data_IF_787531540899
#
_entry.id   IF_787531540899
#
_cell.length_a   1.000
_cell.length_b   1.000
_cell.length_c   1.000
_cell.angle_alpha   90.00
_cell.angle_beta   90.00
_cell.angle_gamma   90.00
#
_symmetry.space_group_name_H-M   'P 1'
#
loop_
_entity.id
_entity.type
_entity.pdbx_description
1 polymer ?
#
# COMPACT_ATOMS: atom_id res chain seq x y z
N UNK A 1 10.90 -24.18 4.86
CA UNK A 1 9.57 -23.87 4.24
C UNK A 1 10.04 -22.66 3.16
N UNK A 2 9.68 -22.28 2.31
CA UNK A 2 9.58 -21.62 1.35
C UNK A 2 8.42 -20.28 1.67
N UNK A 3 8.57 -19.09 2.33
CA UNK A 3 7.78 -17.99 2.80
C UNK A 3 7.09 -17.21 1.51
N UNK A 4 5.72 -17.56 1.94
CA UNK A 4 4.75 -16.73 0.53
C UNK A 4 5.44 -15.27 0.95
N UNK A 5 5.38 -14.89 -0.48
CA UNK A 5 6.52 -13.68 -0.57
C UNK A 5 5.55 -12.71 -0.09
N UNK A 6 4.23 -12.38 -0.16
CA UNK A 6 3.02 -11.14 0.30
C UNK A 6 3.51 -11.14 1.82
N UNK A 7 3.76 -12.40 2.48
CA UNK A 7 3.77 -12.49 4.29
C UNK A 7 5.60 -11.71 4.00
N UNK A 8 6.37 -12.41 3.05
CA UNK A 8 7.77 -11.70 3.09
C UNK A 8 7.54 -10.36 2.68
N UNK A 9 6.87 -9.64 2.22
CA UNK A 9 6.63 -8.19 1.15
C UNK A 9 6.07 -7.59 2.91
N UNK A 10 4.93 -8.32 3.58
CA UNK A 10 4.27 -7.51 4.67
C UNK A 10 4.96 -7.48 5.79
N UNK A 11 5.99 -8.23 5.80
CA UNK A 11 7.10 -8.03 7.15
C UNK A 11 8.34 -6.99 7.00
N UNK A 12 8.37 -6.94 5.43
CA UNK A 12 9.94 -5.91 4.75
C UNK A 12 9.31 -4.31 4.91
N UNK A 13 8.23 -4.24 4.89
CA UNK A 13 7.04 -3.14 4.72
C UNK A 13 7.03 -2.60 5.95
N UNK A 14 6.83 -3.79 6.88
CA UNK A 14 6.70 -2.75 8.04
C UNK A 14 8.11 -2.95 8.87
N UNK A 15 8.91 -3.45 8.71
CA UNK A 15 10.58 -3.09 9.32
C UNK A 15 10.69 -1.70 8.43
N UNK A 16 10.80 -1.56 6.84
CA UNK A 16 11.31 -0.22 6.17
C UNK A 16 10.26 0.93 6.94
N UNK A 17 8.49 0.97 7.00
CA UNK A 17 7.80 1.97 7.98
C UNK A 17 8.86 2.36 9.62
N UNK A 18 9.13 0.97 9.86
CA UNK A 18 9.79 1.41 11.18
C UNK A 18 11.01 2.55 10.94
N UNK A 19 11.80 2.17 10.23
CA UNK A 19 13.08 3.21 9.84
C UNK A 19 12.87 4.60 9.61
N UNK A 20 11.51 4.20 8.74
CA UNK A 20 11.19 5.74 7.94
C UNK A 20 10.20 6.36 8.14
N UNK A 21 10.15 7.25 8.74
CA UNK A 21 8.65 8.19 8.85
C UNK A 21 7.66 8.72 7.95
N UNK A 22 8.27 8.70 6.71
CA UNK A 22 7.93 9.14 5.36
C UNK A 22 6.89 7.89 5.06
N UNK A 23 7.26 6.90 5.05
CA UNK A 23 6.31 5.21 4.69
C UNK A 23 5.36 5.49 4.60
N UNK A 24 4.07 5.38 3.84
CA UNK A 24 2.94 4.81 4.24
C UNK A 24 2.26 3.96 3.44
N UNK A 25 0.97 3.52 3.84
CA UNK A 25 0.13 2.47 3.06
C UNK A 25 -0.59 2.44 2.30
N UNK A 26 -1.53 2.34 1.28
CA UNK A 26 -2.32 2.65 0.95
C UNK A 26 -2.95 0.89 0.57
N UNK A 27 -4.37 0.61 0.82
CA UNK A 27 -5.34 -0.18 0.63
C UNK A 27 -6.48 -0.53 -0.28
N UNK A 28 -6.70 -1.35 -1.34
CA UNK A 28 -8.06 -1.00 -1.22
C UNK A 28 -9.02 -2.23 -1.45
N UNK A 29 -9.83 -2.31 0.01
CA UNK A 29 -9.99 -3.51 0.92
C UNK A 29 -9.53 -5.04 0.16
N UNK A 30 -7.92 -5.39 0.31
CA UNK A 30 -7.60 -6.12 0.20
C UNK A 30 -6.82 -6.36 1.37
N UNK A 31 -6.44 -5.61 2.15
CA UNK A 31 -4.84 -5.86 3.42
C UNK A 31 -4.75 -7.18 4.00
N UNK A 32 -5.94 -7.90 3.66
CA UNK A 32 -5.16 -9.48 4.92
C UNK A 32 -4.80 -10.29 3.99
N UNK A 33 -5.14 -9.94 2.26
CA UNK A 33 -4.63 -10.70 0.86
C UNK A 33 -3.15 -10.15 0.27
N UNK A 34 -3.02 -8.82 0.87
CA UNK A 34 -2.04 -8.28 0.23
C UNK A 34 -0.95 -8.16 1.06
N UNK A 35 -1.17 -8.57 2.22
CA UNK A 35 -0.28 -8.60 4.07
C UNK A 35 0.09 -7.28 3.80
N UNK A 36 -0.55 -6.24 3.54
CA UNK A 36 0.04 -4.78 4.26
C UNK A 36 -1.04 -4.58 5.46
N UNK A 37 -1.51 -5.41 5.91
CA UNK A 37 -2.45 -5.06 7.10
C UNK A 37 -1.69 -5.12 8.78
N UNK A 38 0.14 -5.92 8.23
CA UNK A 38 0.64 -5.65 9.40
C UNK A 38 1.18 -3.97 9.97
N UNK A 39 1.22 -3.12 8.59
CA UNK A 39 1.45 -1.87 8.28
C UNK A 39 0.35 -0.90 9.83
N UNK A 40 -0.98 -1.64 9.05
CA UNK A 40 -1.97 -0.66 9.71
C UNK A 40 -1.82 -0.97 11.20
N UNK A 41 -1.83 -2.36 11.61
CA UNK A 41 -2.16 -2.47 12.71
C UNK A 41 -0.69 -1.76 14.10
N UNK A 42 0.03 -1.55 13.47
CA UNK A 42 1.35 -0.74 14.14
C UNK A 42 1.40 0.58 13.71
N UNK A 43 0.75 0.97 12.74
CA UNK A 43 1.14 2.14 11.99
C UNK A 43 0.15 2.79 11.75
N UNK A 44 -1.09 2.97 12.32
CA UNK A 44 -2.79 3.18 11.96
C UNK A 44 -2.85 4.17 11.14
N UNK A 45 -1.85 5.50 11.74
CA UNK A 45 -1.89 7.38 11.09
C UNK A 45 -1.14 7.23 9.90
N UNK A 46 -0.85 5.80 9.60
CA UNK A 46 0.54 5.56 8.81
C UNK A 46 -0.51 4.81 7.38
N UNK A 47 -1.60 4.55 7.67
CA UNK A 47 -1.98 3.02 6.95
C UNK A 47 -3.60 4.48 6.22
N UNK A 48 -4.03 4.25 4.85
CA UNK A 48 -4.98 4.42 4.37
C UNK A 48 -5.55 3.39 4.22
N UNK A 49 -6.98 3.08 4.13
CA UNK A 49 -7.62 2.38 3.58
C UNK A 49 -9.20 2.99 2.58
N UNK A 50 -8.61 2.99 1.02
CA UNK A 50 -9.15 3.07 -0.10
C UNK A 50 -10.53 2.40 0.09
N UNK A 51 -11.07 1.53 0.24
CA UNK A 51 -11.80 0.54 -0.30
C UNK A 51 -11.70 -0.26 -1.61
N UNK A 52 -12.96 -0.26 -2.14
CA UNK A 52 -12.83 -0.73 -3.86
C UNK A 52 -12.76 0.41 -4.73
N UNK A 53 -12.00 1.44 -4.43
CA UNK A 53 -11.52 2.88 -5.20
C UNK A 53 -10.11 2.79 -5.54
N UNK A 54 -9.53 1.82 -6.12
CA UNK A 54 -8.24 2.03 -7.34
C UNK A 54 -7.76 3.01 -7.69
N UNK A 55 -8.74 3.78 -8.59
CA UNK A 55 -8.14 5.07 -9.30
C UNK A 55 -8.11 6.53 -8.51
N UNK A 56 -8.77 6.46 -7.39
CA UNK A 56 -9.11 7.30 -6.31
C UNK A 56 -7.58 6.88 -5.19
N UNK A 57 -7.17 5.82 -4.69
CA UNK A 57 -5.98 5.45 -4.33
C UNK A 57 -5.23 5.78 -4.75
N UNK A 58 -4.45 5.21 -5.94
CA UNK A 58 -3.06 5.60 -7.01
C UNK A 58 -3.36 7.49 -6.77
N UNK A 59 -4.31 7.90 -7.63
CA UNK A 59 -4.58 9.68 -7.68
C UNK A 59 -3.89 10.22 -6.06
N UNK A 60 -4.10 9.61 -4.87
CA UNK A 60 -4.03 10.06 -3.40
C UNK A 60 -2.32 9.59 -3.26
N UNK A 61 -1.85 8.29 -3.73
CA UNK A 61 -0.67 8.31 -3.61
C UNK A 61 0.11 9.01 -4.90
N UNK A 62 -0.04 9.32 -5.33
CA UNK A 62 0.55 10.38 -6.26
C UNK A 62 0.64 11.73 -5.66
N UNK A 63 -0.48 12.32 -4.74
CA UNK A 63 -0.34 13.18 -3.95
C UNK A 63 0.38 13.19 -3.04
N UNK A 64 0.96 11.98 -2.10
CA UNK A 64 0.83 12.14 -0.96
C UNK A 64 2.73 11.91 -1.01
N UNK A 65 3.29 11.45 -2.54
CA UNK A 65 4.51 11.54 -3.14
C UNK A 65 5.43 12.46 -3.19
N UNK A 66 4.15 13.55 -3.58
CA UNK A 66 4.40 15.47 -3.35
C UNK A 66 4.45 15.99 -2.17
N UNK A 67 4.33 15.44 -1.33
CA UNK A 67 4.12 15.96 0.20
C UNK A 67 5.51 15.58 1.08
N UNK A 68 5.95 14.49 -0.03
CA UNK A 68 7.32 14.18 1.02
C UNK A 68 7.35 13.01 1.74
N UNK A 69 5.91 12.25 0.87
CA UNK A 69 5.63 11.12 1.64
C UNK A 69 6.08 9.57 0.88
N UNK A 70 6.72 8.37 1.01
CA UNK A 70 6.94 7.63 0.41
C UNK A 70 5.58 6.27 0.09
N UNK A 71 4.48 6.68 -0.52
CA UNK A 71 3.48 5.67 -0.66
C UNK A 71 3.66 4.43 -1.46
N UNK A 72 3.06 3.13 -0.08
CA UNK A 72 3.15 1.84 -0.63
C UNK A 72 1.33 1.99 -1.14
N UNK A 73 1.05 1.38 -2.50
CA UNK A 73 -0.23 1.41 -2.89
C UNK A 73 -0.79 -0.21 -3.07
N UNK A 74 -1.67 -0.61 -2.23
CA UNK A 74 -1.93 -2.21 -2.42
C UNK A 74 -3.03 -2.34 -2.74
N UNK A 75 -3.42 -3.52 -4.49
CA UNK A 75 -4.47 -4.48 -4.76
C UNK A 75 -3.88 -5.51 -5.22
N UNK A 76 -5.33 -6.56 -5.96
CA UNK A 76 -4.19 -7.35 -6.68
C UNK A 76 -3.77 -7.04 -8.17
N UNK A 77 -3.00 -7.05 -8.41
CA UNK A 77 -2.48 -7.08 -9.91
C UNK A 77 -3.69 -7.17 -11.14
N UNK A 78 -4.52 -7.31 -11.15
CA UNK A 78 -5.78 -7.09 -12.08
C UNK A 78 -6.41 -5.49 -11.97
N UNK A 79 -6.51 -5.32 -10.79
CA UNK A 79 -7.08 -4.18 -10.36
C UNK A 79 -6.00 -3.16 -10.29
N UNK A 80 -5.06 -3.12 -9.99
CA UNK A 80 -3.37 -2.05 -9.48
C UNK A 80 -2.92 -1.96 -11.46
N UNK A 81 -2.79 -3.16 -12.05
CA UNK A 81 -2.15 -2.07 -13.67
C UNK A 81 -3.70 -2.12 -14.16
N UNK A 82 -5.18 -2.99 -13.99
CA UNK A 82 -6.17 -2.74 -15.12
C UNK A 82 -6.91 -1.28 -14.72
N UNK A 83 -7.71 -1.28 -13.81
CA UNK A 83 -8.11 0.14 -13.24
C UNK A 83 -7.77 1.36 -13.35
N UNK A 84 -6.52 1.51 -12.77
CA UNK A 84 -5.96 2.51 -12.50
C UNK A 84 -4.63 2.57 -13.73
N UNK A 85 -4.82 2.33 -14.79
CA UNK A 85 -3.69 2.75 -15.80
C UNK A 85 -3.83 3.95 -16.19
N UNK A 86 -4.70 5.22 -15.83
CA UNK A 86 -4.61 6.65 -16.53
C UNK A 86 -4.13 7.27 -15.70
N UNK A 87 -4.01 6.55 -14.11
CA UNK A 87 -3.47 7.08 -13.18
C UNK A 87 -1.70 7.24 -12.98
N UNK A 88 -1.51 6.31 -13.85
CA UNK A 88 -0.31 5.23 -13.48
C UNK A 88 0.49 6.07 -14.81
N UNK A 89 -0.11 6.54 -16.00
CA UNK A 89 0.43 6.96 -16.98
C UNK A 89 1.40 8.51 -16.87
#
# INVERSE_FOLDING_TARGET
MLKNLRTAYGEELLALAKENPRVVALDADLCGSTQSIVVEKNFPERYFEMGIGEQNMISVAAGLSLTGKIPFAHSFAVFASGRTFDQIR
#
